data_IF_778248068035
#
_entry.id   IF_778248068035
#
_cell.length_a   1.000
_cell.length_b   1.000
_cell.length_c   1.000
_cell.angle_alpha   90.00
_cell.angle_beta   90.00
_cell.angle_gamma   90.00
#
_symmetry.space_group_name_H-M   'P 1'
#
loop_
_entity.id
_entity.type
_entity.pdbx_description
1 polymer ?
#
# COMPACT_ATOMS: atom_id res chain seq x y z
N UNK A 1 7.88 -31.25 4.36
CA UNK A 1 6.96 -30.26 3.93
C UNK A 1 7.52 -29.24 4.29
N UNK A 2 7.77 -28.07 3.49
CA UNK A 2 8.24 -26.89 3.76
C UNK A 2 6.95 -25.78 3.67
N UNK A 3 6.93 -25.52 4.86
CA UNK A 3 5.89 -24.12 5.23
C UNK A 3 6.41 -23.32 4.38
N UNK A 4 5.22 -22.63 3.57
CA UNK A 4 5.34 -21.52 2.87
C UNK A 4 5.30 -20.11 3.58
N UNK A 5 6.17 -19.33 3.47
CA UNK A 5 6.46 -18.08 3.85
C UNK A 5 5.39 -17.12 3.86
N UNK A 6 4.23 -16.74 4.54
CA UNK A 6 3.33 -16.17 3.80
C UNK A 6 3.78 -14.83 4.05
N UNK A 7 4.84 -14.16 3.76
CA UNK A 7 5.01 -12.56 4.29
C UNK A 7 3.75 -11.66 3.82
N UNK A 8 3.23 -10.73 5.05
CA UNK A 8 1.70 -10.02 4.59
C UNK A 8 2.59 -8.56 5.05
N UNK A 9 2.58 -7.53 3.83
CA UNK A 9 2.89 -6.84 4.32
C UNK A 9 1.68 -5.85 4.80
N UNK A 10 1.87 -4.99 5.96
CA UNK A 10 1.08 -4.37 6.49
C UNK A 10 1.24 -2.87 6.58
N UNK A 11 0.35 -2.38 6.04
CA UNK A 11 0.54 -0.57 5.65
C UNK A 11 -0.77 -0.05 6.60
N UNK A 12 0.25 -0.01 7.50
CA UNK A 12 -0.61 1.42 8.41
C UNK A 12 -0.49 2.60 8.08
N UNK A 13 -1.98 3.60 7.58
CA UNK A 13 -2.43 4.41 7.44
C UNK A 13 -3.13 5.52 8.60
N UNK A 14 -3.29 6.94 8.10
CA UNK A 14 -4.28 7.58 8.96
C UNK A 14 -4.89 8.90 7.83
N UNK A 15 -6.04 8.71 7.95
CA UNK A 15 -6.91 9.99 7.19
C UNK A 15 -7.33 10.41 8.56
N UNK A 16 -6.73 11.78 7.60
CA UNK A 16 -7.55 12.95 8.88
C UNK A 16 -9.03 12.81 8.47
N UNK A 17 -10.16 13.35 9.68
CA UNK A 17 -11.77 13.18 9.66
C UNK A 17 -12.15 14.13 8.75
N UNK A 18 -11.02 15.55 8.25
CA UNK A 18 -11.28 16.54 8.06
C UNK A 18 -10.90 15.97 6.08
N UNK A 19 -10.55 15.24 5.93
CA UNK A 19 -10.28 14.64 4.48
C UNK A 19 -11.98 13.93 3.73
N UNK A 20 -11.96 14.71 2.63
CA UNK A 20 -13.63 14.30 1.74
C UNK A 20 -13.10 13.10 1.03
N UNK A 21 -11.74 12.72 0.34
CA UNK A 21 -11.54 11.39 0.02
C UNK A 21 -9.89 10.63 0.67
N UNK A 22 -9.28 9.48 0.21
CA UNK A 22 -8.16 9.21 0.59
C UNK A 22 -8.13 7.94 -0.16
N UNK A 23 -7.34 7.80 -0.70
CA UNK A 23 -6.70 6.17 -1.80
C UNK A 23 -5.47 6.13 -1.86
N UNK A 24 -4.83 4.89 -1.35
CA UNK A 24 -3.29 4.04 -1.67
C UNK A 24 -3.31 3.53 -2.64
N UNK A 25 -2.03 4.47 -3.86
CA UNK A 25 -1.53 4.03 -4.64
C UNK A 25 -0.73 3.40 -4.83
N UNK A 26 -0.32 1.96 -5.20
CA UNK A 26 0.55 0.97 -4.72
C UNK A 26 1.18 0.96 -6.42
N UNK A 27 2.95 1.47 -6.86
CA UNK A 27 3.23 1.47 -8.25
C UNK A 27 4.57 0.40 -7.87
N UNK A 28 4.42 -0.12 -8.67
CA UNK A 28 6.19 -0.91 -8.85
C UNK A 28 6.94 0.21 -9.57
N UNK A 29 8.67 -0.66 -9.45
CA UNK A 29 9.44 0.27 -9.51
C UNK A 29 9.53 0.35 -11.05
N UNK A 30 8.62 0.14 -11.87
CA UNK A 30 8.95 0.15 -13.55
C UNK A 30 7.72 1.66 -13.65
N UNK A 31 6.77 2.05 -12.46
CA UNK A 31 6.29 3.20 -12.53
C UNK A 31 4.53 2.71 -12.99
N UNK A 32 4.46 1.62 -13.35
CA UNK A 32 3.10 0.97 -13.60
C UNK A 32 2.20 1.04 -11.99
N UNK A 33 0.78 1.45 -11.99
CA UNK A 33 -0.11 1.06 -10.71
C UNK A 33 -0.28 -0.32 -10.82
N UNK A 34 0.27 -0.93 -9.63
CA UNK A 34 -0.48 -2.30 -9.25
C UNK A 34 -1.41 -2.69 -8.99
N UNK A 35 -1.90 -1.47 -8.20
CA UNK A 35 -3.16 -1.44 -7.39
C UNK A 35 -3.80 -0.16 -6.36
N UNK A 36 -4.86 0.19 -6.74
CA UNK A 36 -5.50 1.74 -5.74
C UNK A 36 -6.17 1.18 -4.55
N UNK A 37 -6.76 1.52 -3.36
CA UNK A 37 -7.07 1.35 -2.25
C UNK A 37 -7.89 2.65 -2.50
N UNK A 38 -9.06 2.88 -2.28
CA UNK A 38 -9.62 4.05 -2.17
C UNK A 38 -11.01 3.94 -0.82
N UNK A 39 -11.27 4.97 -0.55
CA UNK A 39 -12.58 4.50 0.88
C UNK A 39 -11.75 4.51 1.79
N UNK A 40 -10.51 5.25 1.89
CA UNK A 40 -9.69 4.93 3.15
C UNK A 40 -10.18 5.86 4.32
N UNK A 41 -10.38 5.81 5.71
CA UNK A 41 -10.90 6.52 6.82
C UNK A 41 -10.35 6.62 7.81
N UNK A 42 -10.29 7.57 8.94
CA UNK A 42 -9.76 7.51 10.17
C UNK A 42 -8.17 6.19 10.05
N UNK A 43 -7.44 5.89 11.27
CA UNK A 43 -6.48 4.98 11.71
C UNK A 43 -7.17 3.76 11.35
N UNK A 44 -6.37 2.90 10.40
CA UNK A 44 -6.44 2.06 9.21
C UNK A 44 -5.02 0.99 9.35
N UNK A 45 -5.35 0.11 8.65
CA UNK A 45 -4.50 -0.68 8.31
C UNK A 45 -4.66 -1.57 7.15
N UNK A 46 -3.83 -1.19 5.61
CA UNK A 46 -3.86 -2.72 4.92
C UNK A 46 -2.69 -3.66 4.97
N UNK A 47 -3.57 -4.81 4.60
CA UNK A 47 -2.86 -6.44 4.61
C UNK A 47 -2.48 -6.42 3.44
N UNK A 48 -1.56 -6.72 2.96
CA UNK A 48 -1.12 -7.44 1.12
C UNK A 48 -0.45 -8.86 1.47
N UNK A 49 -1.15 -9.32 1.24
CA UNK A 49 -0.33 -10.63 0.91
C UNK A 49 0.46 -10.88 0.20
N UNK A 50 1.74 -10.87 0.36
CA UNK A 50 2.91 -11.48 -0.65
C UNK A 50 2.96 -12.24 -1.86
N UNK A 51 1.90 -13.64 -1.70
CA UNK A 51 1.75 -14.20 -2.56
C UNK A 51 1.14 -13.52 -3.92
N UNK A 52 0.53 -12.19 -3.38
CA UNK A 52 -0.22 -11.34 -4.79
C UNK A 52 0.45 -10.56 -5.99
N UNK A 53 1.94 -10.56 -4.83
CA UNK A 53 2.81 -9.36 -5.26
C UNK A 53 3.98 -10.10 -6.13
N UNK A 54 4.54 -10.16 -7.22
CA UNK A 54 5.82 -10.25 -7.74
C UNK A 54 6.98 -9.85 -6.75
N UNK A 55 8.15 -10.87 -6.61
CA UNK A 55 9.30 -9.95 -5.89
C UNK A 55 9.82 -8.19 -6.39
N UNK A 56 10.23 -7.74 -5.66
CA UNK A 56 10.59 -6.46 -6.52
C UNK A 56 10.26 -5.15 -5.17
N UNK A 57 10.77 -3.64 -5.24
CA UNK A 57 10.46 -2.73 -5.11
C UNK A 57 9.05 -2.10 -5.70
N UNK A 58 7.96 -1.81 -4.42
CA UNK A 58 7.03 -1.06 -4.82
C UNK A 58 7.09 0.12 -3.97
N UNK A 59 6.26 1.39 -4.59
CA UNK A 59 6.37 2.83 -3.69
C UNK A 59 5.16 2.79 -3.59
N UNK A 60 4.39 2.89 -2.92
CA UNK A 60 2.89 3.37 -1.96
C UNK A 60 2.70 4.66 -1.53
N UNK A 61 1.70 5.47 -1.68
CA UNK A 61 1.43 6.73 -1.30
C UNK A 61 -0.06 6.57 -1.30
N UNK A 62 -0.19 7.96 -0.19
CA UNK A 62 -1.47 8.24 0.39
C UNK A 62 -2.02 9.31 -0.45
N UNK A 63 -2.85 9.35 -0.85
CA UNK A 63 -3.19 9.98 -1.61
C UNK A 63 -4.65 11.10 -0.83
N UNK A 64 -4.62 12.20 -0.33
CA UNK A 64 -5.93 12.61 0.53
C UNK A 64 -6.02 13.86 -0.09
N UNK A 65 -7.64 14.31 -0.47
CA UNK A 65 -8.29 15.58 -1.29
C UNK A 65 -7.78 15.56 -2.76
N UNK A 66 -6.77 14.55 -3.31
CA UNK A 66 -6.64 14.75 -4.93
C UNK A 66 -5.05 15.06 -4.23
N UNK A 67 -4.21 15.68 -3.41
CA UNK A 67 -2.72 16.01 -2.81
C UNK A 67 -2.26 14.31 -2.50
N UNK A 68 -0.86 14.10 -2.55
CA UNK A 68 -0.19 12.99 -2.15
C UNK A 68 0.75 13.93 -0.76
N UNK A 69 0.23 12.88 0.29
CA UNK A 69 0.55 13.33 1.53
C UNK A 69 1.56 12.73 2.03
N UNK A 70 2.07 11.77 1.66
CA UNK A 70 2.87 10.40 2.48
C UNK A 70 3.04 9.64 1.23
N UNK A 71 4.51 9.01 1.15
CA UNK A 71 5.41 8.16 -0.01
C UNK A 71 6.21 7.77 0.81
N UNK A 72 5.50 5.87 0.12
CA UNK A 72 6.74 4.99 1.35
C UNK A 72 7.14 4.18 0.22
N UNK A 73 8.22 3.25 0.19
CA UNK A 73 9.03 2.46 -0.65
C UNK A 73 8.77 1.17 0.54
N UNK A 74 8.42 0.15 -0.09
CA UNK A 74 8.42 -1.56 0.11
C UNK A 74 9.10 -2.02 -0.51
N UNK A 75 10.30 -3.12 0.08
CA UNK A 75 10.88 -4.13 -0.63
C UNK A 75 10.26 -5.73 -0.33
N UNK A 76 9.40 -6.11 -1.54
CA UNK A 76 9.40 -7.42 -1.05
C UNK A 76 10.22 -8.58 -1.65
N UNK A 77 10.56 -9.52 -0.46
CA UNK A 77 11.61 -10.82 -1.23
C UNK A 77 11.48 -11.82 -0.04
N UNK A 78 11.29 -12.70 -0.94
CA UNK A 78 10.94 -14.03 -0.79
C UNK A 78 11.81 -14.95 -0.34
#
# INVERSE_FOLDING_TARGET
APNPFNENTVIRFYVPPTAKSATIDVNAADGSTWRSFNALTGNGQLVIGAGSMSEGTYTYSLVVDGERIDTRTMVITR
#
